data_IF_886526672212
#
_entry.id   IF_886526672212
#
_cell.length_a   1.000
_cell.length_b   1.000
_cell.length_c   1.000
_cell.angle_alpha   90.00
_cell.angle_beta   90.00
_cell.angle_gamma   90.00
#
_symmetry.space_group_name_H-M   'P 1'
#
loop_
_entity.id
_entity.type
_entity.pdbx_description
1 polymer ?
#
# COMPACT_ATOMS: atom_id res chain seq x y z
N UNK A 1 -47.35 12.19 3.74
CA UNK A 1 -46.71 13.47 3.54
C UNK A 1 -45.35 13.30 4.53
N UNK A 2 -46.24 12.69 5.87
CA UNK A 2 -44.75 12.28 7.13
C UNK A 2 -43.86 11.02 6.13
N UNK A 3 -44.55 9.99 5.20
CA UNK A 3 -43.46 9.56 4.41
C UNK A 3 -42.55 9.69 3.37
N UNK A 4 -42.48 11.48 2.79
CA UNK A 4 -41.56 11.98 2.56
C UNK A 4 -40.73 12.48 3.40
N UNK A 5 -41.48 12.90 4.62
CA UNK A 5 -40.55 13.71 5.22
C UNK A 5 -39.56 12.48 6.25
N UNK A 6 -40.05 11.67 6.30
CA UNK A 6 -39.18 10.46 6.45
C UNK A 6 -38.19 9.59 5.71
N UNK A 7 -38.56 9.50 4.29
CA UNK A 7 -37.90 9.58 3.37
C UNK A 7 -36.75 10.70 3.63
N UNK A 8 -36.90 11.95 3.39
CA UNK A 8 -35.89 12.72 3.23
C UNK A 8 -34.92 12.54 4.26
N UNK A 9 -35.15 12.57 6.11
CA UNK A 9 -34.51 11.98 6.72
C UNK A 9 -33.69 10.42 6.25
N UNK A 10 -34.07 9.68 5.98
CA UNK A 10 -33.14 8.42 5.75
C UNK A 10 -32.12 8.74 4.77
N UNK A 11 -32.21 9.50 3.83
CA UNK A 11 -31.61 9.99 2.51
C UNK A 11 -30.00 10.96 3.50
N UNK A 12 -30.47 11.80 4.62
CA UNK A 12 -29.85 12.90 5.20
C UNK A 12 -28.90 11.89 5.99
N UNK A 13 -29.15 10.66 6.85
CA UNK A 13 -28.31 9.85 7.73
C UNK A 13 -27.59 9.17 6.67
N UNK A 14 -28.10 8.28 5.24
CA UNK A 14 -27.37 8.23 4.60
C UNK A 14 -26.18 8.83 3.63
N UNK A 15 -26.01 9.88 3.31
CA UNK A 15 -25.63 10.86 2.81
C UNK A 15 -24.26 11.31 3.54
N UNK A 16 -24.64 11.63 4.75
CA UNK A 16 -23.87 11.56 6.12
C UNK A 16 -22.88 10.14 6.51
N UNK A 17 -23.44 9.04 6.74
CA UNK A 17 -22.74 7.89 6.34
C UNK A 17 -21.59 7.40 5.36
N UNK A 18 -21.88 7.87 4.35
CA UNK A 18 -21.19 7.87 2.57
C UNK A 18 -19.92 9.27 3.08
N UNK A 19 -20.20 10.22 3.62
CA UNK A 19 -19.13 10.91 3.94
C UNK A 19 -18.19 11.60 5.02
N UNK A 20 -18.41 10.44 6.04
CA UNK A 20 -17.63 9.71 7.08
C UNK A 20 -16.86 8.75 6.74
N UNK A 21 -17.16 7.71 5.84
CA UNK A 21 -16.70 6.51 5.26
C UNK A 21 -15.66 7.74 4.41
N UNK A 22 -15.97 8.10 3.71
CA UNK A 22 -15.31 8.65 2.37
C UNK A 22 -13.54 9.52 2.89
N UNK A 23 -14.44 10.42 4.72
CA UNK A 23 -13.16 10.55 5.12
C UNK A 23 -12.24 9.49 5.84
N UNK A 24 -13.41 8.07 6.33
CA UNK A 24 -12.41 7.37 6.86
C UNK A 24 -10.96 6.97 5.96
N UNK A 25 -11.93 6.75 4.41
CA UNK A 25 -10.54 6.10 3.36
C UNK A 25 -9.86 6.56 3.60
N UNK A 26 -9.88 8.11 2.98
CA UNK A 26 -8.85 9.05 3.05
C UNK A 26 -8.21 9.29 3.98
N UNK A 27 -8.15 9.02 4.94
CA UNK A 27 -7.56 9.06 6.56
C UNK A 27 -6.56 7.37 6.21
N UNK A 28 -7.29 6.42 6.00
CA UNK A 28 -6.60 5.30 6.06
C UNK A 28 -5.72 5.02 4.79
N UNK A 29 -6.01 5.23 3.78
CA UNK A 29 -5.10 5.42 2.69
C UNK A 29 -3.87 6.34 2.85
N UNK A 30 -3.62 7.70 3.69
CA UNK A 30 -3.04 8.05 3.90
C UNK A 30 -1.89 7.42 4.63
N UNK A 31 -2.48 6.74 5.57
CA UNK A 31 -1.40 5.73 6.75
C UNK A 31 -1.12 4.80 6.08
N UNK A 32 -1.78 4.35 4.92
CA UNK A 32 -1.09 3.00 4.11
C UNK A 32 -0.20 3.68 2.96
N UNK A 33 -0.32 4.83 2.63
CA UNK A 33 1.04 5.46 1.89
C UNK A 33 2.52 5.65 2.86
N UNK A 34 2.42 6.17 3.96
CA UNK A 34 3.20 6.31 4.83
C UNK A 34 4.26 4.73 4.95
N UNK A 35 3.32 3.60 5.21
CA UNK A 35 3.37 2.42 5.53
C UNK A 35 4.32 2.10 4.64
N UNK A 36 3.83 1.92 3.46
CA UNK A 36 4.48 1.91 1.80
C UNK A 36 6.00 2.39 1.90
N UNK A 37 6.19 4.01 1.99
CA UNK A 37 6.93 4.63 2.18
C UNK A 37 8.19 4.05 2.89
N UNK A 38 7.70 3.49 4.06
CA UNK A 38 8.51 2.88 5.08
C UNK A 38 8.64 1.43 4.97
N UNK A 39 8.28 0.99 4.10
CA UNK A 39 8.48 -0.03 3.15
C UNK A 39 9.70 -0.54 2.46
N UNK A 40 9.74 0.92 1.68
CA UNK A 40 10.85 0.89 0.44
C UNK A 40 11.96 1.11 1.32
N UNK A 41 12.03 2.36 2.48
CA UNK A 41 13.00 2.54 3.09
C UNK A 41 13.78 1.51 4.08
N UNK A 42 13.00 0.16 4.60
CA UNK A 42 13.52 -0.92 4.83
C UNK A 42 14.10 -1.59 3.93
N UNK A 43 13.27 -2.10 2.61
CA UNK A 43 13.78 -2.68 1.75
C UNK A 43 15.18 -2.31 1.31
N UNK A 44 15.28 -0.76 1.01
CA UNK A 44 16.78 0.16 0.37
C UNK A 44 17.59 -0.62 1.87
N UNK A 45 17.43 -0.42 2.88
CA UNK A 45 18.43 -0.42 3.83
C UNK A 45 18.71 -2.35 3.69
N UNK A 46 18.12 -3.45 3.85
CA UNK A 46 17.99 -4.72 3.49
C UNK A 46 18.73 -5.30 1.79
N UNK A 47 18.75 -4.04 0.96
CA UNK A 47 19.27 -4.36 -0.17
C UNK A 47 21.10 -4.10 -0.24
N UNK A 48 20.89 -2.54 1.01
CA UNK A 48 22.62 -2.27 1.58
C UNK A 48 23.06 -3.91 1.82
N UNK A 49 22.81 -4.20 2.99
CA UNK A 49 22.77 -5.40 3.89
C UNK A 49 23.59 -6.47 2.96
N UNK A 50 22.57 -7.07 2.02
CA UNK A 50 22.87 -8.11 1.01
C UNK A 50 23.85 -8.09 -0.25
N UNK A 51 24.27 -6.41 -0.41
CA UNK A 51 25.08 -6.33 -1.29
C UNK A 51 26.42 -6.16 -0.67
N UNK A 52 26.67 -5.58 0.62
CA UNK A 52 27.91 -6.19 1.03
C UNK A 52 28.31 -7.42 1.54
N UNK A 53 27.02 -8.67 1.84
CA UNK A 53 27.23 -9.96 2.19
C UNK A 53 28.09 -10.18 1.22
N UNK A 54 27.57 -9.97 -0.35
CA UNK A 54 27.75 -10.16 -1.52
C UNK A 54 29.41 -10.23 -2.17
N UNK A 55 29.69 -9.06 -1.75
CA UNK A 55 31.09 -8.48 -1.42
C UNK A 55 32.12 -9.21 -0.34
N UNK A 56 31.54 -9.63 0.54
CA UNK A 56 32.12 -10.81 1.66
C UNK A 56 32.65 -11.62 0.93
N UNK A 57 30.92 -12.47 0.23
CA UNK A 57 31.27 -13.71 -0.43
C UNK A 57 32.44 -13.94 -1.52
N UNK A 58 32.69 -12.40 -2.33
CA UNK A 58 33.30 -12.66 -3.25
C UNK A 58 34.93 -12.40 -2.84
N UNK A 59 35.20 -11.80 -1.50
CA UNK A 59 36.41 -12.16 -1.34
C UNK A 59 37.13 -13.18 -0.43
N UNK A 60 35.32 -13.78 0.25
CA UNK A 60 36.32 -14.88 0.46
C UNK A 60 36.39 -16.21 -0.04
N UNK A 61 36.00 -16.11 -1.45
CA UNK A 61 36.37 -17.06 -2.66
C UNK A 61 37.34 -17.03 -3.10
N UNK A 62 37.44 -14.97 -3.11
CA UNK A 62 38.88 -15.43 -3.86
C UNK A 62 40.16 -15.46 -2.50
N UNK A 63 39.86 -15.66 -1.46
CA UNK A 63 40.82 -16.37 -0.29
C UNK A 63 41.02 -17.69 -0.02
N UNK A 64 39.60 -18.54 -0.42
CA UNK A 64 39.73 -19.63 -0.80
C UNK A 64 40.73 -19.80 -2.02
N UNK A 65 40.10 -19.52 -2.97
CA UNK A 65 41.23 -19.83 -4.20
C UNK A 65 42.90 -19.57 -3.55
N UNK A 66 43.02 -18.38 -3.57
CA UNK A 66 44.51 -18.71 -2.73
C UNK A 66 45.04 -19.88 -2.23
N UNK A 67 43.94 -19.70 -0.64
CA UNK A 67 44.35 -21.18 -0.34
C UNK A 67 44.54 -22.36 -1.19
N UNK A 68 43.74 -22.80 -1.30
CA UNK A 68 43.55 -24.19 -2.43
C UNK A 68 44.82 -24.07 -3.65
N UNK A 69 45.29 -22.45 -4.10
CA UNK A 69 46.72 -22.52 -4.93
C UNK A 69 48.20 -23.37 -3.80
N UNK A 70 47.66 -22.70 -2.57
CA UNK A 70 48.98 -22.60 -1.70
C UNK A 70 48.99 -24.35 -1.40
N UNK A 71 47.55 -24.77 -1.03
CA UNK A 71 47.60 -26.36 -0.89
C UNK A 71 48.55 -27.12 -1.79
N UNK A 72 48.08 -26.96 -3.12
CA UNK A 72 48.29 -27.72 -4.04
C UNK A 72 49.98 -27.11 -4.86
N UNK A 73 50.55 -26.35 -3.48
CA UNK A 73 52.44 -25.66 -4.26
C UNK A 73 52.81 -26.51 -3.73
N UNK A 74 52.19 -27.15 -1.81
CA UNK A 74 53.22 -27.68 -1.10
C UNK A 74 52.55 -28.96 -0.89
N UNK A 75 52.11 -29.64 -1.56
CA UNK A 75 51.92 -30.97 -2.31
C UNK A 75 51.22 -31.94 -1.42
N UNK A 76 51.61 -32.84 -0.88
CA UNK A 76 51.05 -34.06 0.24
C UNK A 76 50.62 -33.05 1.35
N UNK A 77 51.64 -32.30 1.74
CA UNK A 77 51.61 -31.42 3.20
C UNK A 77 50.10 -30.87 3.36
N UNK A 78 49.75 -30.10 1.98
CA UNK A 78 48.64 -29.21 1.75
C UNK A 78 47.53 -30.35 1.64
N UNK A 79 47.28 -31.39 1.73
CA UNK A 79 46.01 -32.02 0.80
C UNK A 79 44.82 -31.63 1.99
N UNK A 80 44.83 -31.92 3.51
CA UNK A 80 43.99 -31.55 4.09
C UNK A 80 43.51 -29.99 4.03
N UNK A 81 44.48 -28.75 4.00
CA UNK A 81 44.74 -27.70 3.42
C UNK A 81 43.60 -27.51 2.52
N UNK A 82 43.78 -27.83 1.23
CA UNK A 82 42.85 -28.07 0.04
C UNK A 82 42.00 -28.35 0.41
N UNK A 83 41.73 -29.47 0.96
CA UNK A 83 39.84 -29.90 1.21
C UNK A 83 39.04 -28.74 1.84
N UNK A 84 39.80 -27.97 2.58
CA UNK A 84 39.09 -26.83 3.87
C UNK A 84 38.83 -25.72 2.35
N UNK A 85 40.00 -25.40 1.83
CA UNK A 85 40.28 -24.13 0.62
C UNK A 85 38.65 -24.62 -0.40
N UNK A 86 38.63 -25.68 -0.88
CA UNK A 86 37.46 -26.11 -1.58
C UNK A 86 36.29 -25.66 -0.63
N UNK A 87 35.93 -26.24 0.47
CA UNK A 87 34.62 -25.87 1.35
C UNK A 87 34.49 -24.58 1.21
N UNK A 88 35.28 -23.65 1.54
CA UNK A 88 35.18 -22.27 2.15
C UNK A 88 34.93 -21.37 0.42
N UNK A 89 35.53 -22.20 -0.57
CA UNK A 89 35.00 -21.61 -1.89
C UNK A 89 33.61 -21.95 -1.98
N UNK A 90 33.41 -23.27 -2.11
CA UNK A 90 31.68 -23.75 -2.07
C UNK A 90 30.40 -22.87 -1.25
N UNK A 91 30.70 -22.21 -0.26
CA UNK A 91 30.51 -21.57 0.93
C UNK A 91 30.24 -21.13 0.35
N UNK A 92 31.36 -19.94 -0.41
CA UNK A 92 31.15 -18.34 -0.88
C UNK A 92 30.48 -18.65 -2.03
N UNK A 93 30.63 -19.41 -2.86
CA UNK A 93 29.59 -19.43 -3.89
C UNK A 93 27.97 -19.78 -4.02
N UNK A 94 27.54 -20.33 -2.84
CA UNK A 94 26.41 -20.86 -1.84
C UNK A 94 25.88 -19.54 -1.08
N UNK A 95 26.59 -18.64 -1.06
CA UNK A 95 26.43 -17.32 0.02
C UNK A 95 26.41 -15.96 -1.29
N UNK A 96 26.90 -16.24 -1.99
CA UNK A 96 26.54 -15.34 -3.30
C UNK A 96 25.05 -15.80 -4.00
N UNK A 97 24.92 -16.85 -4.11
CA UNK A 97 23.53 -17.23 -4.44
C UNK A 97 22.34 -16.93 -3.78
N UNK A 98 22.48 -17.00 -2.71
CA UNK A 98 21.72 -16.67 -1.68
C UNK A 98 21.25 -15.42 -1.65
N UNK A 99 22.36 -14.34 -1.84
CA UNK A 99 22.16 -12.64 -1.70
C UNK A 99 21.59 -12.71 -3.02
N UNK A 100 22.01 -13.56 -3.86
CA UNK A 100 21.05 -13.28 -5.38
C UNK A 100 19.86 -13.10 -5.37
N UNK A 101 18.86 -14.00 -4.92
CA UNK A 101 17.98 -14.50 -4.49
C UNK A 101 17.02 -13.43 -3.83
N UNK A 102 17.86 -12.85 -2.65
CA UNK A 102 17.35 -11.84 -1.73
C UNK A 102 16.93 -10.28 -2.70
N UNK A 103 18.07 -10.33 -3.55
CA UNK A 103 18.12 -9.11 -4.22
C UNK A 103 16.97 -8.86 -5.16
N UNK A 104 16.69 -10.12 -6.07
CA UNK A 104 15.62 -10.53 -6.66
C UNK A 104 14.10 -10.43 -5.95
N UNK A 105 13.88 -11.04 -4.74
CA UNK A 105 12.93 -10.54 -3.98
C UNK A 105 12.32 -9.60 -3.61
N UNK A 106 13.34 -9.03 -2.91
CA UNK A 106 13.33 -7.36 -2.91
C UNK A 106 13.25 -6.17 -4.45
N UNK A 107 13.61 -6.75 -5.06
CA UNK A 107 12.53 -6.30 -6.32
C UNK A 107 11.17 -6.34 -6.36
N UNK A 108 11.07 -7.21 -6.24
CA UNK A 108 9.28 -8.39 -6.68
C UNK A 108 8.68 -7.01 -5.73
N UNK A 109 9.24 -7.21 -3.90
CA UNK A 109 8.48 -5.79 -2.91
C UNK A 109 8.29 -4.99 -3.52
N UNK A 110 9.54 -3.98 -3.92
CA UNK A 110 9.58 -2.81 -4.65
C UNK A 110 8.45 -2.42 -5.84
N UNK A 111 8.30 -3.58 -6.74
CA UNK A 111 7.37 -3.49 -7.81
C UNK A 111 5.58 -3.20 -7.09
N UNK A 112 5.80 -4.39 -6.04
CA UNK A 112 4.39 -4.84 -5.07
C UNK A 112 3.89 -3.28 -4.73
N UNK A 113 4.97 -2.49 -3.79
CA UNK A 113 4.78 -1.45 -3.05
C UNK A 113 4.52 -0.32 -4.15
N UNK A 114 5.41 -0.14 -5.54
CA UNK A 114 4.59 0.64 -6.58
C UNK A 114 3.50 0.24 -7.02
N UNK A 115 2.45 -0.36 -7.21
CA UNK A 115 1.52 -0.57 -7.43
C UNK A 115 0.61 -0.35 -6.59
N UNK A 116 1.14 -0.61 -4.96
CA UNK A 116 0.02 0.17 -4.08
C UNK A 116 0.25 1.35 -4.13
N UNK A 117 1.40 2.41 -4.00
CA UNK A 117 1.26 3.66 -4.07
C UNK A 117 0.44 4.02 -5.32
N UNK A 118 0.47 3.63 -6.73
CA UNK A 118 -0.68 3.79 -7.64
C UNK A 118 -2.22 3.51 -7.19
N UNK A 119 -2.93 2.37 -6.49
CA UNK A 119 -3.90 1.77 -6.28
C UNK A 119 -4.14 3.61 -4.95
N UNK A 120 -3.09 3.36 -4.23
CA UNK A 120 -3.37 4.27 -3.12
C UNK A 120 -4.21 5.79 -3.78
N UNK A 121 -3.49 6.30 -4.71
CA UNK A 121 -3.66 7.29 -5.33
C UNK A 121 -5.22 7.39 -5.99
N UNK A 122 -5.68 6.48 -6.67
CA UNK A 122 -6.69 6.22 -7.13
C UNK A 122 -7.81 6.47 -6.23
N UNK A 123 -7.61 5.73 -5.42
CA UNK A 123 -8.11 5.77 -4.00
C UNK A 123 -8.64 7.05 -3.08
N UNK A 124 -7.96 7.94 -3.20
CA UNK A 124 -7.37 8.93 -2.77
C UNK A 124 -8.30 10.17 -3.96
N UNK A 125 -8.47 9.87 -4.85
CA UNK A 125 -9.18 10.52 -5.88
C UNK A 125 -10.43 10.41 -5.98
N UNK A 126 -10.89 9.07 -5.92
CA UNK A 126 -12.30 8.47 -5.56
C UNK A 126 -12.74 9.03 -4.33
N UNK A 127 -12.31 9.04 -3.10
CA UNK A 127 -12.65 9.17 -2.13
C UNK A 127 -12.90 11.37 -1.97
N UNK A 128 -11.85 11.75 -2.48
CA UNK A 128 -12.52 13.26 -2.93
C UNK A 128 -13.83 13.32 -4.06
N UNK A 129 -14.21 13.01 -5.45
CA UNK A 129 -15.64 12.75 -5.66
C UNK A 129 -16.09 12.18 -5.14
N UNK A 130 -16.41 11.52 -3.99
CA UNK A 130 -17.19 11.13 -3.00
C UNK A 130 -17.55 12.19 -2.59
N UNK A 131 -16.85 13.02 -1.90
CA UNK A 131 -16.81 14.16 -0.56
C UNK A 131 -17.38 15.68 -1.25
N UNK A 132 -17.13 15.36 -3.05
CA UNK A 132 -17.83 16.58 -3.90
C UNK A 132 -19.62 15.86 -4.35
N UNK A 133 -19.68 15.03 -4.54
CA UNK A 133 -20.79 14.05 -4.40
C UNK A 133 -21.90 14.50 -3.50
N UNK A 134 -21.46 14.26 -2.34
CA UNK A 134 -22.00 14.43 -1.11
C UNK A 134 -22.54 15.60 -0.51
N UNK A 135 -21.58 16.22 -0.72
CA UNK A 135 -22.34 17.83 -0.85
C UNK A 135 -23.52 18.16 -1.94
N UNK A 136 -23.28 17.72 -3.37
CA UNK A 136 -24.19 17.75 -4.28
C UNK A 136 -25.28 17.22 -3.66
N UNK A 137 -25.65 16.19 -3.15
CA UNK A 137 -26.43 14.92 -2.44
C UNK A 137 -27.30 16.31 -1.08
N UNK A 138 -26.76 17.09 -0.69
CA UNK A 138 -27.01 17.60 0.36
C UNK A 138 -27.64 19.21 -0.12
N UNK A 139 -27.24 19.50 -0.97
CA UNK A 139 -28.18 20.89 -1.61
C UNK A 139 -29.40 19.77 -2.39
N UNK A 140 -29.41 18.86 -2.75
CA UNK A 140 -30.66 18.15 -3.55
C UNK A 140 -31.83 17.65 -2.61
N UNK A 141 -30.94 17.89 -1.38
CA UNK A 141 -32.05 16.83 -0.09
C UNK A 141 -32.67 18.44 0.19
N UNK A 142 -32.11 19.29 0.46
CA UNK A 142 -32.69 20.43 1.12
C UNK A 142 -33.01 21.31 0.09
N UNK A 143 -33.01 21.43 -1.50
CA UNK A 143 -34.06 21.85 -2.24
C UNK A 143 -35.74 20.62 -2.26
N UNK A 144 -35.29 19.62 -2.48
CA UNK A 144 -36.82 18.39 -1.82
C UNK A 144 -36.82 18.39 -0.68
N UNK A 145 -36.91 19.43 0.10
CA UNK A 145 -37.28 19.93 1.96
C UNK A 145 -37.82 20.92 1.91
N UNK A 146 -37.58 22.17 0.65
CA UNK A 146 -38.31 23.79 0.43
C UNK A 146 -39.24 22.93 -0.55
N UNK A 147 -38.94 22.38 -1.49
CA UNK A 147 -40.67 21.93 -2.53
C UNK A 147 -41.42 21.23 -1.40
N UNK A 148 -40.93 20.42 -0.35
CA UNK A 148 -42.11 19.35 -0.55
C UNK A 148 -43.13 20.40 1.14
N UNK A 149 -41.92 21.27 1.56
CA UNK A 149 -42.81 22.39 2.33
C UNK A 149 -43.56 23.55 1.62
N UNK A 150 -43.16 23.50 0.12
CA UNK A 150 -44.17 24.65 -0.44
C UNK A 150 -45.40 23.42 -0.95
N UNK A 151 -44.82 22.60 -0.97
CA UNK A 151 -46.44 21.68 -1.43
C UNK A 151 -47.13 21.42 -0.15
N UNK A 152 -46.93 21.43 0.73
CA UNK A 152 -47.71 21.18 1.58
C UNK A 152 -48.71 22.62 1.81
N UNK A 153 -48.21 23.58 1.81
CA UNK A 153 -48.97 25.00 1.80
C UNK A 153 -49.91 25.24 0.93
N UNK A 154 -49.37 24.49 -0.60
CA UNK A 154 -50.30 24.80 -1.64
C UNK A 154 -51.75 23.62 -1.01
N UNK A 155 -51.46 22.89 -0.61
CA UNK A 155 -52.14 21.88 -0.26
C UNK A 155 -53.51 22.62 0.42
N UNK A 156 -52.54 22.66 1.52
CA UNK A 156 -53.41 23.72 3.01
C UNK A 156 -53.97 25.25 2.47
N UNK A 157 -53.58 25.65 1.77
CA UNK A 157 -54.50 26.43 0.84
C UNK A 157 -55.97 26.12 0.38
N UNK A 158 -55.98 25.10 -0.69
CA UNK A 158 -56.40 24.47 -1.38
C UNK A 158 -57.62 24.05 -0.48
N UNK A 159 -57.52 22.93 0.78
CA UNK A 159 -58.44 22.80 1.51
C UNK A 159 -59.25 24.06 1.81
N UNK A 160 -58.66 25.20 2.66
CA UNK A 160 -58.77 26.32 3.20
C UNK A 160 -59.73 26.98 2.55
N UNK A 161 -59.97 27.00 1.08
CA UNK A 161 -60.75 27.52 -0.38
C UNK A 161 -61.63 26.47 -0.31
N UNK A 162 -62.24 25.02 -0.59
CA UNK A 162 -63.19 24.72 -0.60
C UNK A 162 -63.64 24.23 0.91
N UNK A 163 -63.66 24.41 2.21
CA UNK A 163 -63.99 24.66 3.27
C UNK A 163 -65.07 26.09 3.12
N UNK A 164 -64.59 26.99 2.40
CA UNK A 164 -65.19 28.11 2.73
C UNK A 164 -66.61 28.49 1.48
#
# INVERSE_FOLDING_TARGET
>A
MNIVEGLTNQLVDSVQHVAAHSEELSATSEEMLSNTKKAVQTSGGVTQVAGFIREISEQTNLLGLNAAIEAARVGDAGAGFGVVAKEIRKLSVDTKNATNEIEKSLLTVRQSVQLLDNDLGEITASSQEQAELVSEFMETINHLNETTKELKQFMQQLISIHES
#
